data_IF_025094962387
#
_entry.id   IF_025094962387
#
_cell.length_a   1.000
_cell.length_b   1.000
_cell.length_c   1.000
_cell.angle_alpha   90.00
_cell.angle_beta   90.00
_cell.angle_gamma   90.00
#
_symmetry.space_group_name_H-M   'P 1'
#
loop_
_entity.id
_entity.type
_entity.pdbx_description
1 polymer ?
#
# COMPACT_ATOMS: atom_id res chain seq x y z
N UNK A 1 -25.30 42.65 -60.06
CA UNK A 1 -25.32 43.90 -59.01
C UNK A 1 -25.07 42.42 -57.71
N UNK A 2 -24.71 41.66 -57.00
CA UNK A 2 -24.66 40.93 -55.86
C UNK A 2 -23.17 41.07 -55.06
N UNK A 3 -23.42 41.70 -53.75
CA UNK A 3 -22.05 41.87 -52.88
C UNK A 3 -23.38 42.30 -51.37
N UNK A 4 -23.09 41.39 -50.43
CA UNK A 4 -23.07 42.50 -49.39
C UNK A 4 -24.26 41.82 -48.09
N UNK A 5 -25.17 40.42 -48.07
CA UNK A 5 -25.28 40.66 -46.92
C UNK A 5 -25.17 39.10 -46.16
N UNK A 6 -24.22 38.86 -46.07
CA UNK A 6 -23.53 37.28 -45.11
C UNK A 6 -22.72 37.76 -43.53
N UNK A 7 -22.28 39.21 -43.55
CA UNK A 7 -21.15 39.52 -42.49
C UNK A 7 -21.89 39.96 -41.30
N UNK A 8 -23.46 39.74 -41.67
CA UNK A 8 -24.28 40.83 -39.78
C UNK A 8 -24.41 39.17 -38.93
N UNK A 9 -25.22 38.17 -39.43
CA UNK A 9 -25.53 37.27 -38.43
C UNK A 9 -24.28 36.59 -37.97
N UNK A 10 -23.43 36.18 -38.58
CA UNK A 10 -22.07 35.64 -37.73
C UNK A 10 -21.71 36.72 -36.61
N UNK A 11 -21.49 38.06 -36.71
CA UNK A 11 -21.34 38.69 -35.69
C UNK A 11 -21.76 38.47 -34.71
N UNK A 12 -23.14 39.00 -35.41
CA UNK A 12 -24.48 38.49 -34.03
C UNK A 12 -24.26 37.02 -33.18
N UNK A 13 -23.89 36.30 -33.81
CA UNK A 13 -23.57 34.80 -33.67
C UNK A 13 -23.07 34.58 -32.36
N UNK A 14 -21.39 35.43 -32.96
CA UNK A 14 -20.31 35.46 -31.54
C UNK A 14 -20.44 36.03 -30.64
N UNK A 15 -21.28 37.64 -30.54
CA UNK A 15 -21.34 38.65 -29.51
C UNK A 15 -22.44 38.17 -28.48
N UNK A 16 -23.38 36.80 -29.22
CA UNK A 16 -23.92 36.78 -28.01
C UNK A 16 -23.44 35.80 -27.72
N UNK A 17 -22.59 34.34 -27.97
CA UNK A 17 -22.04 33.56 -27.54
C UNK A 17 -21.08 34.17 -26.34
N UNK A 18 -20.54 35.14 -26.59
CA UNK A 18 -19.71 35.69 -25.80
C UNK A 18 -20.39 36.12 -24.61
N UNK A 19 -21.74 36.84 -24.59
CA UNK A 19 -22.39 37.47 -23.95
C UNK A 19 -22.50 36.34 -23.10
N UNK A 20 -23.26 35.13 -23.12
CA UNK A 20 -23.74 34.25 -22.56
C UNK A 20 -22.30 33.34 -21.51
N UNK A 21 -21.37 33.45 -22.45
CA UNK A 21 -20.21 32.62 -21.01
C UNK A 21 -20.13 33.89 -20.07
N UNK A 22 -19.97 34.83 -20.29
CA UNK A 22 -19.54 35.96 -19.45
C UNK A 22 -20.51 36.24 -18.24
N UNK A 23 -21.93 36.10 -18.91
CA UNK A 23 -23.26 35.87 -17.74
C UNK A 23 -23.17 34.43 -16.90
N UNK A 24 -23.10 33.18 -17.30
CA UNK A 24 -22.55 32.30 -16.71
C UNK A 24 -21.47 32.43 -15.73
N UNK A 25 -20.31 32.70 -16.13
CA UNK A 25 -19.30 32.79 -15.30
C UNK A 25 -19.73 33.81 -14.21
N UNK A 26 -20.16 34.94 -14.21
CA UNK A 26 -20.41 35.71 -13.21
C UNK A 26 -21.52 35.36 -12.45
N UNK A 27 -22.49 34.31 -12.69
CA UNK A 27 -23.49 33.60 -12.12
C UNK A 27 -23.06 32.07 -11.12
N UNK A 28 -21.65 31.65 -11.71
CA UNK A 28 -21.18 31.01 -11.33
C UNK A 28 -19.91 31.95 -9.58
N UNK A 29 -19.60 32.35 -10.15
CA UNK A 29 -19.20 33.32 -8.98
C UNK A 29 -19.62 33.76 -7.74
N UNK A 30 -20.97 34.37 -8.20
CA UNK A 30 -21.94 34.84 -7.70
C UNK A 30 -22.48 33.57 -6.32
N UNK A 31 -22.48 32.94 -6.89
CA UNK A 31 -23.14 31.54 -6.13
C UNK A 31 -22.28 30.39 -5.51
N UNK A 32 -21.19 30.86 -5.94
CA UNK A 32 -19.96 29.92 -4.79
C UNK A 32 -18.94 31.02 -4.88
N UNK A 33 -19.15 31.61 -3.42
CA UNK A 33 -17.65 32.63 -2.90
C UNK A 33 -17.20 32.17 -2.25
N UNK A 34 -15.70 32.02 -3.18
CA UNK A 34 -14.59 31.29 -3.13
C UNK A 34 -13.92 31.72 -1.42
N UNK A 35 -14.47 30.99 -0.65
CA UNK A 35 -14.57 30.97 1.11
C UNK A 35 -12.39 30.13 1.22
N UNK A 36 -11.73 31.24 1.36
CA UNK A 36 -10.07 30.46 1.75
C UNK A 36 -10.30 29.74 3.13
N UNK A 37 -10.34 28.55 3.27
CA UNK A 37 -10.29 27.81 3.97
C UNK A 37 -9.32 28.44 4.99
N UNK A 38 -9.35 28.61 5.98
CA UNK A 38 -8.01 28.89 7.34
C UNK A 38 -7.98 27.24 7.91
N UNK A 39 -6.78 26.84 7.10
CA UNK A 39 -6.11 25.72 8.21
C UNK A 39 -6.37 25.77 9.56
N UNK A 40 -7.45 25.40 10.14
CA UNK A 40 -7.48 24.49 11.57
C UNK A 40 -6.83 23.70 12.07
N UNK A 41 -5.81 23.82 13.14
CA UNK A 41 -4.76 22.53 13.29
C UNK A 41 -5.83 21.13 14.06
N UNK A 42 -5.03 20.45 13.77
CA UNK A 42 -5.94 19.13 13.76
C UNK A 42 -6.35 18.58 15.20
N UNK A 43 -7.63 18.23 15.30
CA UNK A 43 -8.38 18.27 16.31
C UNK A 43 -7.55 16.51 17.31
N UNK A 44 -7.60 16.67 18.36
CA UNK A 44 -7.22 15.62 18.93
C UNK A 44 -8.20 14.83 19.24
N UNK A 45 -8.79 13.56 18.28
CA UNK A 45 -9.66 12.47 18.52
C UNK A 45 -9.55 12.24 19.94
N UNK A 46 -10.20 11.34 21.10
CA UNK A 46 -9.98 10.84 21.99
C UNK A 46 -10.42 8.83 21.26
N UNK A 47 -8.49 8.38 21.65
CA UNK A 47 -9.42 7.30 21.39
C UNK A 47 -10.09 5.84 21.94
N UNK A 48 -11.08 5.40 21.21
CA UNK A 48 -11.83 4.51 21.95
C UNK A 48 -10.84 3.39 22.80
N UNK A 49 -11.33 3.48 23.97
CA UNK A 49 -10.90 2.42 25.12
C UNK A 49 -11.13 1.20 24.72
N UNK A 50 -10.29 0.32 23.84
CA UNK A 50 -9.98 -1.12 24.00
C UNK A 50 -8.88 -1.78 25.13
N UNK A 51 -9.91 -1.87 26.53
CA UNK A 51 -9.19 -2.92 27.21
C UNK A 51 -8.40 -3.89 26.69
N UNK A 52 -6.89 -3.33 27.44
CA UNK A 52 -6.25 -4.60 27.46
C UNK A 52 -4.89 -4.32 28.30
N UNK A 53 -5.05 -5.10 29.83
CA UNK A 53 -4.09 -4.63 30.42
C UNK A 53 -3.54 -6.04 30.48
N UNK A 54 -2.27 -5.49 29.64
CA UNK A 54 -0.84 -6.72 30.14
C UNK A 54 0.16 -6.19 31.12
N UNK A 55 0.66 -6.73 31.62
CA UNK A 55 1.49 -6.52 32.96
C UNK A 55 2.96 -6.68 32.05
N UNK A 56 3.90 -5.63 32.39
CA UNK A 56 5.59 -5.72 32.10
C UNK A 56 6.29 -5.93 30.12
N UNK A 57 6.68 -4.80 30.20
CA UNK A 57 8.22 -4.28 29.84
C UNK A 57 8.76 -5.28 28.84
N UNK A 58 8.10 -6.27 28.01
CA UNK A 58 9.12 -6.66 26.68
C UNK A 58 9.19 -5.82 25.71
N UNK A 59 9.68 -4.79 25.51
CA UNK A 59 10.08 -3.92 24.36
C UNK A 59 10.80 -4.91 23.03
N UNK A 60 9.57 -4.54 21.64
CA UNK A 60 9.88 -5.31 20.57
C UNK A 60 11.04 -4.42 20.07
N UNK A 61 12.34 -4.17 20.43
CA UNK A 61 13.22 -3.45 19.76
C UNK A 61 14.06 -4.04 17.82
N UNK A 62 13.46 -2.60 17.25
CA UNK A 62 13.78 -3.30 15.92
C UNK A 62 14.88 -2.38 15.33
N UNK A 63 15.67 -2.66 14.55
CA UNK A 63 16.72 -1.69 13.80
C UNK A 63 16.42 -1.32 12.66
N UNK A 64 15.92 -0.36 12.45
CA UNK A 64 15.69 0.18 10.99
C UNK A 64 16.82 1.60 10.99
N UNK A 65 16.84 1.35 9.12
CA UNK A 65 16.90 2.27 8.47
C UNK A 65 16.66 3.40 7.82
N UNK A 66 16.85 4.38 8.10
CA UNK A 66 16.61 5.82 7.50
C UNK A 66 17.44 6.55 6.75
N UNK A 67 16.85 7.38 6.12
CA UNK A 67 17.75 8.37 4.98
C UNK A 67 17.47 10.03 4.93
N UNK A 68 18.48 10.60 5.40
CA UNK A 68 17.73 12.26 5.55
C UNK A 68 19.22 12.75 4.60
N UNK A 69 19.10 14.11 4.51
CA UNK A 69 20.24 14.87 4.28
C UNK A 69 22.15 14.60 4.86
N UNK A 70 22.14 14.21 5.55
CA UNK A 70 23.56 13.81 6.06
C UNK A 70 23.53 12.29 5.73
N UNK A 71 22.90 11.94 4.92
CA UNK A 71 22.94 10.30 4.23
C UNK A 71 22.10 9.06 5.05
N UNK A 72 22.74 7.94 5.02
CA UNK A 72 21.85 6.39 5.47
C UNK A 72 22.77 6.08 7.19
N UNK A 73 21.13 6.23 7.86
CA UNK A 73 21.60 5.91 9.35
C UNK A 73 20.70 4.90 9.91
N UNK A 74 20.81 4.32 10.99
CA UNK A 74 20.19 3.22 11.58
C UNK A 74 19.90 3.40 13.24
N UNK A 75 18.63 3.19 13.60
CA UNK A 75 17.92 3.63 14.54
C UNK A 75 17.17 2.24 15.36
N UNK A 76 17.96 2.07 16.35
CA UNK A 76 16.95 1.77 17.09
C UNK A 76 16.03 1.41 17.37
N UNK A 77 14.81 1.44 17.67
CA UNK A 77 13.34 1.99 18.06
C UNK A 77 12.76 0.86 18.64
N UNK A 78 12.17 1.03 19.70
CA UNK A 78 11.04 0.03 20.36
C UNK A 78 9.40 0.15 19.13
N UNK A 79 8.53 -0.73 19.05
CA UNK A 79 7.41 -0.82 18.76
C UNK A 79 6.49 -1.22 19.77
N UNK A 80 5.20 -1.59 19.98
CA UNK A 80 4.62 -1.87 20.38
C UNK A 80 3.55 -3.26 19.64
N UNK A 81 3.94 -4.06 19.72
CA UNK A 81 3.19 -5.20 18.93
C UNK A 81 1.77 -5.43 18.52
N UNK A 82 0.90 -5.06 19.92
CA UNK A 82 -0.37 -5.43 19.74
C UNK A 82 -0.86 -3.83 19.26
N UNK A 83 -0.17 -2.85 18.97
CA UNK A 83 -0.24 -1.76 17.58
C UNK A 83 -0.01 -1.78 16.10
N UNK A 84 0.97 -2.70 16.17
CA UNK A 84 1.28 -3.15 14.44
C UNK A 84 0.56 -3.93 13.83
N UNK A 85 0.70 -3.81 12.75
CA UNK A 85 -0.05 -4.94 11.44
C UNK A 85 0.90 -5.33 10.30
N UNK A 86 0.84 -6.95 10.39
CA UNK A 86 1.68 -7.45 8.95
C UNK A 86 0.89 -6.97 7.58
N UNK A 87 1.36 -5.90 6.25
CA UNK A 87 0.45 -6.35 5.58
C UNK A 87 0.62 -7.07 4.49
N UNK A 88 0.11 -7.83 3.56
CA UNK A 88 0.73 -8.94 2.66
C UNK A 88 0.27 -8.07 1.44
N UNK A 89 0.98 -7.50 0.29
CA UNK A 89 0.39 -7.53 -0.96
C UNK A 89 0.97 -8.38 -2.07
N UNK A 90 0.45 -9.66 -1.86
CA UNK A 90 0.68 -10.74 -2.76
C UNK A 90 -0.42 -11.03 -3.67
N UNK A 91 -0.38 -10.58 -4.88
CA UNK A 91 -1.20 -11.75 -5.87
C UNK A 91 -1.32 -12.83 -6.62
N UNK A 92 -1.99 -13.94 -7.02
CA UNK A 92 -1.94 -15.26 -7.82
C UNK A 92 -1.07 -14.28 -8.91
N UNK A 93 -1.07 -13.09 -10.05
CA UNK A 93 -0.17 -12.90 -11.30
C UNK A 93 -0.04 -11.48 -11.52
N UNK A 94 0.84 -11.02 -12.04
CA UNK A 94 1.04 -9.93 -12.35
C UNK A 94 1.08 -10.22 -14.20
N UNK A 95 0.51 -9.22 -14.79
CA UNK A 95 0.57 -9.31 -16.02
C UNK A 95 1.56 -9.59 -17.14
N UNK A 96 3.16 -8.82 -16.58
CA UNK A 96 4.00 -9.88 -16.80
C UNK A 96 4.81 -10.21 -16.37
N UNK A 97 5.47 -11.39 -17.02
CA UNK A 97 6.61 -12.75 -16.75
C UNK A 97 7.42 -12.04 -15.89
N UNK A 98 8.22 -10.68 -16.36
CA UNK A 98 9.24 -10.45 -15.56
C UNK A 98 8.76 -10.29 -13.81
N UNK A 99 8.02 -9.74 -13.34
CA UNK A 99 7.36 -9.49 -11.82
C UNK A 99 7.43 -11.15 -11.26
N UNK A 100 6.31 -11.91 -12.19
CA UNK A 100 5.79 -13.05 -11.95
C UNK A 100 6.86 -13.82 -10.96
N UNK A 101 7.84 -13.89 -12.36
CA UNK A 101 9.15 -15.15 -11.85
C UNK A 101 9.94 -14.69 -10.55
N UNK A 102 10.24 -13.64 -9.63
CA UNK A 102 10.48 -12.90 -9.28
C UNK A 102 10.07 -13.38 -7.60
N UNK A 103 8.87 -13.20 -7.36
CA UNK A 103 8.07 -13.90 -5.92
C UNK A 103 8.49 -14.98 -5.43
N UNK A 104 9.26 -16.01 -6.42
CA UNK A 104 9.55 -17.38 -5.74
C UNK A 104 10.86 -16.91 -4.94
N UNK A 105 11.46 -16.06 -5.59
CA UNK A 105 12.90 -15.75 -4.05
C UNK A 105 12.14 -15.13 -2.97
N UNK A 106 11.39 -14.88 -3.06
CA UNK A 106 10.61 -14.02 -1.16
C UNK A 106 9.73 -14.69 -0.84
N UNK A 107 8.36 -14.97 -1.47
CA UNK A 107 7.54 -15.98 -0.84
C UNK A 107 7.79 -16.78 0.17
N UNK A 108 8.72 -17.55 -0.08
CA UNK A 108 9.22 -18.86 1.35
C UNK A 108 9.67 -17.92 2.61
N UNK A 109 10.34 -16.75 2.56
CA UNK A 109 10.64 -15.65 3.59
C UNK A 109 9.53 -14.93 4.45
N UNK A 110 8.71 -14.41 3.04
CA UNK A 110 7.29 -14.24 3.64
C UNK A 110 6.72 -14.79 4.46
N UNK A 111 6.31 -16.03 3.67
CA UNK A 111 5.54 -16.94 4.60
C UNK A 111 6.03 -17.23 6.09
N UNK A 112 7.58 -17.51 6.00
CA UNK A 112 8.27 -17.21 7.77
C UNK A 112 7.84 -16.30 8.57
N UNK A 113 7.90 -14.43 7.77
CA UNK A 113 7.62 -13.57 8.62
C UNK A 113 6.35 -13.54 9.43
N UNK A 114 5.60 -13.82 8.09
CA UNK A 114 4.16 -14.13 8.88
C UNK A 114 3.78 -15.00 9.75
N UNK A 115 4.24 -16.34 9.66
CA UNK A 115 4.49 -17.21 10.61
C UNK A 115 4.76 -16.66 11.85
N UNK A 116 6.07 -16.21 11.81
CA UNK A 116 6.36 -15.82 13.06
C UNK A 116 5.56 -14.84 13.61
N UNK A 117 5.08 -13.81 13.19
CA UNK A 117 4.25 -12.32 13.94
C UNK A 117 2.88 -13.21 14.51
N UNK A 118 2.45 -14.08 13.20
CA UNK A 118 1.14 -14.71 13.80
C UNK A 118 1.17 -15.68 15.24
N UNK A 119 2.39 -16.33 15.30
CA UNK A 119 2.95 -17.03 16.85
C UNK A 119 3.09 -15.51 17.98
N UNK A 120 2.69 -14.24 17.28
CA UNK A 120 2.95 -13.53 18.38
C UNK A 120 1.75 -12.80 18.79
N UNK A 121 0.49 -13.00 18.03
CA UNK A 121 -0.70 -12.68 17.67
C UNK A 121 -0.72 -11.01 17.07
N UNK A 122 0.55 -11.15 16.19
CA UNK A 122 0.30 -9.69 15.42
C UNK A 122 -0.38 -10.08 14.39
N UNK A 123 -1.74 -9.04 14.02
CA UNK A 123 -2.44 -9.12 12.66
C UNK A 123 -2.19 -9.15 11.39
N UNK A 124 -2.47 -9.95 10.26
CA UNK A 124 -1.97 -10.33 8.82
C UNK A 124 -2.82 -9.64 7.93
N UNK A 125 -2.86 -8.58 7.52
CA UNK A 125 -4.11 -8.47 6.44
C UNK A 125 -2.89 -9.00 5.22
N UNK A 126 -4.28 -9.00 4.22
CA UNK A 126 -3.91 -9.74 2.72
C UNK A 126 -4.47 -8.57 1.99
N UNK A 127 -4.29 -7.88 0.88
CA UNK A 127 -5.21 -7.41 -0.24
C UNK A 127 -5.54 -8.66 -1.22
N UNK A 128 -6.78 -8.63 -1.98
CA UNK A 128 -6.86 -8.54 -3.49
C UNK A 128 -7.92 -8.09 -3.97
N UNK A 129 -7.93 -7.53 -4.94
CA UNK A 129 -8.21 -6.56 -5.54
C UNK A 129 -9.86 -7.69 -6.07
N UNK A 130 -10.09 -9.05 -6.02
CA UNK A 130 -10.89 -9.93 -6.39
C UNK A 130 -11.55 -10.33 -4.99
N UNK A 131 -11.32 -10.22 -3.92
CA UNK A 131 -11.83 -11.16 -2.87
C UNK A 131 -13.38 -11.40 -2.96
N UNK A 132 -13.71 -9.96 -2.82
CA UNK A 132 -15.35 -10.29 -2.77
C UNK A 132 -15.94 -10.97 -4.00
N UNK A 133 -15.33 -11.20 -5.35
CA UNK A 133 -15.84 -12.34 -6.37
C UNK A 133 -15.49 -13.83 -5.99
N UNK A 134 -14.33 -13.92 -5.33
CA UNK A 134 -13.61 -15.33 -4.95
C UNK A 134 -13.86 -15.85 -3.07
N UNK A 135 -13.94 -14.86 -2.70
CA UNK A 135 -13.50 -14.94 -1.10
C UNK A 135 -14.60 -14.50 0.06
N UNK A 136 -15.78 -13.99 -0.89
CA UNK A 136 -16.97 -13.09 0.07
C UNK A 136 -17.42 -13.40 1.37
N UNK A 137 -17.22 -14.88 1.32
CA UNK A 137 -17.74 -15.56 2.43
C UNK A 137 -17.26 -16.36 3.49
N UNK A 138 -15.69 -15.96 3.33
CA UNK A 138 -14.90 -16.31 4.14
C UNK A 138 -14.83 -15.82 5.53
N UNK A 139 -14.45 -16.27 6.52
CA UNK A 139 -14.15 -15.49 8.05
C UNK A 139 -12.99 -14.58 7.95
N UNK A 140 -11.88 -14.63 7.03
CA UNK A 140 -10.91 -13.35 6.95
C UNK A 140 -11.78 -12.21 6.29
N UNK A 141 -12.76 -12.21 5.15
CA UNK A 141 -13.21 -11.38 4.60
C UNK A 141 -14.07 -11.09 5.45
N UNK A 142 -15.01 -11.37 5.91
CA UNK A 142 -15.96 -11.22 6.94
C UNK A 142 -15.60 -10.21 7.85
N UNK A 143 -14.21 -10.69 8.56
CA UNK A 143 -13.92 -9.94 9.83
C UNK A 143 -12.94 -8.86 9.01
N UNK A 144 -12.37 -8.80 7.89
CA UNK A 144 -11.53 -7.76 7.02
C UNK A 144 -13.17 -6.58 6.83
N UNK A 145 -14.26 -6.98 6.35
CA UNK A 145 -15.37 -5.43 6.22
C UNK A 145 -15.07 -5.17 7.72
N UNK A 146 -15.66 -5.41 8.56
CA UNK A 146 -15.59 -5.35 10.04
C UNK A 146 -14.64 -4.51 10.40
N UNK A 147 -13.27 -4.89 10.21
CA UNK A 147 -12.19 -3.70 10.53
C UNK A 147 -12.76 -2.53 9.86
N UNK A 148 -12.67 -2.85 8.37
CA UNK A 148 -12.55 -1.83 7.72
C UNK A 148 -13.97 -0.60 7.48
N UNK A 149 -15.06 -0.96 8.20
CA UNK A 149 -15.99 -0.25 8.29
C UNK A 149 -15.65 -0.08 10.21
N UNK A 150 -14.77 -0.13 11.06
CA UNK A 150 -14.57 0.38 12.17
C UNK A 150 -13.20 1.88 11.69
N UNK A 151 -12.61 1.13 11.21
CA UNK A 151 -11.69 2.71 10.42
C UNK A 151 -11.69 3.20 9.57
N UNK A 152 -13.08 3.69 8.84
CA UNK A 152 -13.46 4.54 8.18
C UNK A 152 -13.50 5.38 9.05
N UNK A 153 -12.50 6.17 8.41
CA UNK A 153 -12.49 8.05 8.51
C UNK A 153 -12.83 8.47 6.83
N UNK A 154 -12.99 9.94 7.26
CA UNK A 154 -13.90 10.48 5.91
C UNK A 154 -12.49 11.07 4.79
N UNK A 155 -11.76 11.44 6.07
CA UNK A 155 -9.76 11.85 4.92
C UNK A 155 -9.54 10.44 3.98
N UNK A 156 -10.15 9.26 4.33
CA UNK A 156 -9.56 8.53 3.56
C UNK A 156 -10.60 8.20 2.24
N UNK A 157 -11.86 8.62 2.76
CA UNK A 157 -12.95 8.53 2.04
C UNK A 157 -12.75 9.32 0.76
N UNK A 158 -12.52 10.46 0.66
CA UNK A 158 -12.15 11.65 -0.05
C UNK A 158 -11.02 11.64 -0.56
N UNK A 159 -9.78 11.12 -0.06
CA UNK A 159 -8.50 10.42 -0.85
C UNK A 159 -8.41 10.02 -1.58
N UNK A 160 -7.43 10.07 -3.06
CA UNK A 160 -7.41 9.40 -3.76
C UNK A 160 -6.42 9.34 -4.35
N UNK A 161 -5.33 8.02 -3.68
CA UNK A 161 -4.12 7.74 -3.64
C UNK A 161 -3.39 7.43 -5.27
N UNK A 162 -2.61 8.22 -5.74
CA UNK A 162 -1.94 8.42 -7.16
C UNK A 162 -0.48 7.29 -7.36
N UNK A 163 -0.95 6.08 -7.01
CA UNK A 163 -0.09 4.65 -7.61
C UNK A 163 1.35 5.32 -7.49
N UNK A 164 1.29 6.08 -9.14
CA UNK A 164 2.28 5.96 -9.88
C UNK A 164 3.02 7.30 -9.69
N UNK A 165 2.83 8.44 -8.90
CA UNK A 165 2.74 9.98 -8.67
C UNK A 165 4.55 10.24 -8.66
N UNK A 166 5.11 9.25 -7.83
CA UNK A 166 6.50 9.51 -7.36
C UNK A 166 7.69 9.02 -8.48
N UNK A 167 7.61 7.93 -9.62
CA UNK A 167 8.43 7.01 -10.62
C UNK A 167 9.81 7.59 -10.78
N UNK A 168 8.75 8.87 -11.24
CA UNK A 168 10.00 10.18 -12.08
C UNK A 168 10.82 10.47 -10.82
N UNK A 169 11.08 10.43 -9.43
CA UNK A 169 11.78 10.96 -8.78
C UNK A 169 13.04 10.18 -8.40
N UNK A 170 12.91 8.80 -8.64
CA UNK A 170 13.72 7.79 -7.95
C UNK A 170 14.22 6.60 -9.08
N UNK A 171 13.01 6.46 -9.93
CA UNK A 171 13.79 5.64 -11.18
C UNK A 171 12.18 5.79 -12.17
N UNK A 172 13.16 7.35 -12.69
CA UNK A 172 12.44 7.54 -14.02
C UNK A 172 12.38 6.97 -15.46
N UNK A 173 11.35 6.80 -16.04
CA UNK A 173 10.86 6.11 -17.68
C UNK A 173 10.29 5.07 -17.38
N UNK A 174 9.81 4.61 -15.92
CA UNK A 174 8.60 3.71 -15.71
C UNK A 174 7.29 3.70 -17.25
N UNK A 175 7.32 2.47 -16.75
CA UNK A 175 5.81 2.18 -17.84
C UNK A 175 5.35 0.99 -17.62
N UNK A 176 3.83 1.35 -17.17
CA UNK A 176 3.24 0.33 -16.88
C UNK A 176 2.99 -0.89 -17.85
N UNK A 177 3.57 -1.77 -18.21
CA UNK A 177 3.90 -2.62 -19.78
C UNK A 177 4.19 -3.94 -19.42
N UNK A 178 4.24 -4.53 -20.03
CA UNK A 178 5.32 -5.80 -20.09
C UNK A 178 5.93 -5.82 -21.36
N UNK A 179 7.32 -6.26 -20.66
CA UNK A 179 8.63 -6.04 -22.19
C UNK A 179 8.76 -7.28 -23.34
N UNK A 180 8.02 -8.50 -22.83
CA UNK A 180 7.73 -9.64 -23.22
C UNK A 180 7.03 -9.85 -24.11
N UNK A 181 6.85 -9.50 -25.62
CA UNK A 181 5.59 -9.98 -26.33
C UNK A 181 5.09 -11.63 -25.99
N UNK A 182 3.66 -11.67 -25.84
CA UNK A 182 3.47 -13.09 -26.13
C UNK A 182 3.47 -13.84 -24.90
N UNK A 183 4.00 -13.52 -23.72
CA UNK A 183 4.70 -14.39 -22.54
C UNK A 183 3.67 -13.82 -21.54
N UNK A 184 2.38 -13.40 -21.78
CA UNK A 184 1.43 -12.61 -20.91
C UNK A 184 1.15 -14.35 -20.24
N UNK A 185 1.48 -14.34 -18.84
CA UNK A 185 1.54 -15.74 -18.05
C UNK A 185 0.10 -15.97 -18.03
N UNK A 186 -1.02 -14.92 -18.08
CA UNK A 186 -3.07 -15.16 -17.44
C UNK A 186 -3.44 -14.20 -18.83
N UNK A 187 -2.68 -14.07 -19.90
CA UNK A 187 -3.22 -13.25 -21.09
C UNK A 187 -3.06 -11.61 -20.57
N UNK A 188 -3.85 -10.95 -21.32
CA UNK A 188 -3.74 -9.42 -21.14
C UNK A 188 -4.52 -8.73 -19.96
N UNK A 189 -4.70 -9.97 -19.04
CA UNK A 189 -5.42 -9.29 -17.73
C UNK A 189 -4.65 -10.01 -16.32
N UNK A 190 -4.82 -9.12 -15.50
CA UNK A 190 -4.01 -9.21 -14.13
C UNK A 190 -4.72 -10.38 -13.23
N UNK A 191 -4.38 -11.75 -12.43
CA UNK A 191 -4.61 -12.62 -11.89
C UNK A 191 -4.85 -11.78 -10.63
N UNK A 192 -5.97 -11.02 -9.82
CA UNK A 192 -6.02 -10.32 -8.60
C UNK A 192 -6.06 -11.65 -7.54
N UNK A 193 -6.64 -12.07 -7.88
CA UNK A 193 -6.70 -13.36 -6.31
C UNK A 193 -5.54 -13.18 -5.55
N UNK A 194 -5.71 -14.64 -4.49
CA UNK A 194 -4.08 -14.38 -3.86
C UNK A 194 -3.96 -15.63 -4.87
N UNK A 195 -2.16 -15.30 -4.03
CA UNK A 195 -1.35 -16.37 -4.62
C UNK A 195 -1.38 -17.54 -3.52
N UNK A 196 -1.17 -18.65 -4.22
CA UNK A 196 -0.98 -19.92 -3.59
C UNK A 196 0.50 -20.30 -2.75
N UNK A 197 1.06 -19.48 -2.84
CA UNK A 197 2.24 -19.28 -2.35
C UNK A 197 2.53 -18.78 -0.65
N UNK A 198 1.81 -18.00 -0.66
CA UNK A 198 1.81 -17.21 0.89
C UNK A 198 0.45 -17.77 1.39
N UNK A 199 0.82 -18.75 2.98
CA UNK A 199 -0.23 -19.55 3.63
C UNK A 199 -1.18 -18.57 4.82
N UNK A 200 -2.61 -19.00 4.63
CA UNK A 200 -3.53 -17.80 5.55
C UNK A 200 -3.66 -18.38 6.26
N UNK A 201 -3.99 -17.72 7.72
CA UNK A 201 -4.32 -18.47 8.67
C UNK A 201 -6.22 -18.03 9.10
N UNK A 202 -6.81 -18.39 9.79
CA UNK A 202 -8.10 -18.35 9.93
C UNK A 202 -8.69 -17.11 10.82
N UNK A 203 -7.04 -16.36 11.16
CA UNK A 203 -7.39 -15.35 12.49
C UNK A 203 -6.82 -14.11 11.14
N UNK A 204 -6.17 -14.22 9.81
CA UNK A 204 -5.52 -13.27 9.07
C UNK A 204 -6.95 -12.42 8.12
N UNK A 205 -6.91 -11.35 8.16
CA UNK A 205 -8.22 -10.52 7.24
C UNK A 205 -8.02 -9.73 5.76
N UNK A 206 -8.90 -9.99 5.00
CA UNK A 206 -9.09 -9.65 3.81
C UNK A 206 -9.56 -8.43 3.34
N UNK A 207 -8.56 -7.42 2.68
CA UNK A 207 -9.25 -5.87 2.37
C UNK A 207 -9.45 -6.35 0.49
N UNK A 208 -10.35 -5.67 0.07
CA UNK A 208 -10.33 -5.42 -1.54
C UNK A 208 -9.57 -4.19 -2.18
N UNK A 209 -9.54 -3.47 -1.34
CA UNK A 209 -8.51 -2.21 -2.11
C UNK A 209 -7.35 -1.70 -1.63
N UNK A 210 -7.24 -0.58 -1.81
CA UNK A 210 -5.87 0.00 -1.22
C UNK A 210 -6.25 1.11 0.06
N UNK A 211 -7.48 2.02 -0.58
CA UNK A 211 -8.50 2.69 0.44
C UNK A 211 -8.78 1.65 1.91
N UNK A 212 -9.53 0.37 1.43
CA UNK A 212 -9.76 -0.42 2.54
C UNK A 212 -8.23 -0.90 3.28
N UNK A 213 -7.27 -1.05 2.94
CA UNK A 213 -6.17 -1.11 3.50
C UNK A 213 -5.60 -0.62 4.69
N UNK A 214 -5.68 0.55 4.38
CA UNK A 214 -5.32 1.69 5.34
C UNK A 214 -6.28 2.18 6.15
N UNK A 215 -8.13 1.87 5.97
CA UNK A 215 -8.83 1.99 6.47
C UNK A 215 -8.83 0.75 7.69
N UNK A 216 -8.60 -0.67 7.39
CA UNK A 216 -8.28 -1.53 7.99
C UNK A 216 -7.27 -1.69 9.41
N UNK A 217 -6.34 -1.12 8.77
CA UNK A 217 -5.59 -0.61 9.96
C UNK A 217 -5.53 0.26 11.46
N UNK A 218 -6.54 1.10 10.44
CA UNK A 218 -6.87 2.23 11.62
C UNK A 218 -8.13 1.23 12.35
N UNK A 219 -8.69 0.34 11.78
CA UNK A 219 -9.83 -0.35 12.28
C UNK A 219 -9.51 -1.59 13.84
N UNK A 220 -8.07 -1.76 13.11
CA UNK A 220 -7.18 -2.81 13.85
C UNK A 220 -6.53 -1.97 14.76
N UNK A 221 -6.66 -0.40 15.47
CA UNK A 221 -5.93 0.48 16.27
C UNK A 221 -4.30 0.58 16.16
N UNK A 222 -3.48 -0.20 14.70
CA UNK A 222 -2.73 0.23 14.67
C UNK A 222 -1.74 1.23 14.13
N UNK A 223 -0.87 1.29 15.20
CA UNK A 223 0.36 2.53 15.16
C UNK A 223 1.53 2.47 14.17
N UNK A 224 1.71 1.66 13.61
CA UNK A 224 2.63 0.24 13.34
C UNK A 224 2.50 -0.27 12.20
N UNK A 225 2.99 0.06 10.64
CA UNK A 225 2.56 -1.39 9.68
C UNK A 225 3.63 -1.78 9.20
N UNK A 226 4.04 -2.59 9.25
CA UNK A 226 5.37 -3.96 8.28
C UNK A 226 4.35 -4.02 6.57
N UNK A 227 5.43 -3.43 6.12
CA UNK A 227 4.43 -3.80 4.71
C UNK A 227 5.98 -5.36 4.12
N UNK A 228 5.20 -5.87 3.50
CA UNK A 228 5.80 -7.03 2.40
C UNK A 228 5.44 -7.08 1.13
N UNK A 229 6.05 -7.52 0.36
CA UNK A 229 5.22 -7.85 -1.12
C UNK A 229 5.81 -6.87 -2.20
N UNK A 230 4.92 -6.56 -3.51
CA UNK A 230 5.15 -6.12 -4.44
C UNK A 230 4.11 -5.37 -4.77
N UNK A 231 4.13 -4.03 -5.50
CA UNK A 231 5.19 -3.47 -6.02
C UNK A 231 5.11 -2.17 -5.27
N UNK A 232 6.51 -1.94 -4.48
CA UNK A 232 7.06 -0.66 -3.65
C UNK A 232 6.48 0.54 -3.88
N UNK A 233 6.85 0.58 -5.78
CA UNK A 233 6.43 2.16 -6.34
C UNK A 233 5.10 1.94 -7.11
N UNK A 234 4.06 0.78 -6.60
CA UNK A 234 2.96 0.73 -7.88
C UNK A 234 2.18 0.91 -5.69
N UNK A 235 1.31 -0.27 -6.00
CA UNK A 235 0.43 -0.93 -5.14
C UNK A 235 0.87 -0.40 -3.70
N UNK A 236 2.12 -1.22 -3.19
CA UNK A 236 2.41 -0.50 -1.98
C UNK A 236 2.22 1.37 -2.26
N UNK A 237 3.06 1.91 -2.85
CA UNK A 237 2.50 3.12 -3.17
C UNK A 237 1.43 3.81 -2.92
N UNK A 238 0.29 3.54 -3.44
CA UNK A 238 -0.94 3.68 -2.87
C UNK A 238 -1.37 3.51 -1.23
N UNK A 239 -1.33 2.44 -0.85
CA UNK A 239 -1.48 2.02 0.62
C UNK A 239 -0.17 3.47 1.33
N UNK A 240 0.75 3.36 0.92
CA UNK A 240 1.75 4.48 1.78
C UNK A 240 1.30 5.47 1.83
N UNK A 241 0.43 6.17 0.87
CA UNK A 241 -0.40 7.37 0.61
C UNK A 241 -1.28 7.59 1.64
N UNK A 242 -2.34 6.51 1.32
CA UNK A 242 -3.65 6.51 2.40
C UNK A 242 -3.07 6.55 3.49
N UNK A 243 -2.01 5.72 4.07
CA UNK A 243 -1.83 5.45 5.26
C UNK A 243 -0.93 6.73 6.08
N UNK A 244 -0.43 7.57 5.08
CA UNK A 244 0.40 9.12 5.22
C UNK A 244 -1.14 10.27 5.79
N UNK A 245 -1.89 9.62 4.93
CA UNK A 245 -3.54 10.60 5.53
C UNK A 245 -3.60 10.69 6.80
N UNK A 246 -3.30 9.50 7.62
CA UNK A 246 -3.86 8.99 8.71
C UNK A 246 -2.89 8.83 9.74
N UNK A 247 -1.67 9.56 9.68
CA UNK A 247 -0.37 9.22 10.67
C UNK A 247 0.13 8.25 10.92
N UNK A 248 0.26 6.95 10.41
CA UNK A 248 0.85 5.53 10.44
C UNK A 248 2.22 5.59 10.24
N UNK A 249 3.15 4.47 11.11
CA UNK A 249 4.55 4.54 11.07
C UNK A 249 4.63 3.57 10.65
N UNK A 250 5.14 3.75 9.22
CA UNK A 250 5.39 2.54 7.86
C UNK A 250 6.34 2.18 7.80
N UNK A 251 6.88 0.92 7.87
CA UNK A 251 8.12 0.34 7.98
C UNK A 251 8.28 -0.92 6.70
N UNK A 252 8.64 -0.59 5.95
CA UNK A 252 8.84 -1.75 4.85
C UNK A 252 9.91 -2.69 5.40
N UNK A 253 10.27 -4.33 4.57
CA UNK A 253 10.81 -5.41 4.94
C UNK A 253 11.49 -5.61 3.30
N UNK A 254 12.24 -3.97 3.54
CA UNK A 254 13.36 -3.70 2.31
C UNK A 254 14.01 -5.02 1.47
N UNK A 255 14.29 -6.33 2.16
CA UNK A 255 14.21 -7.25 1.07
C UNK A 255 13.71 -8.56 1.15
N UNK A 256 12.14 -8.36 1.78
CA UNK A 256 11.00 -8.73 1.23
C UNK A 256 9.73 -7.82 0.73
N UNK A 257 10.61 -6.93 -0.35
CA UNK A 257 9.69 -6.06 -0.56
C UNK A 257 10.26 -6.10 -2.82
N UNK A 258 9.51 -5.81 -3.70
CA UNK A 258 9.61 -5.66 -4.84
C UNK A 258 9.41 -4.68 -5.81
N UNK A 259 10.14 -3.96 -6.32
CA UNK A 259 9.75 -2.59 -7.22
C UNK A 259 9.49 -3.21 -8.52
N UNK A 260 8.61 -2.33 -9.27
CA UNK A 260 8.23 -2.73 -10.63
C UNK A 260 9.13 -1.81 -11.36
N UNK A 261 9.97 -2.68 -12.32
CA UNK A 261 11.37 -2.23 -12.72
C UNK A 261 11.33 -2.93 -14.66
N UNK A 262 11.71 -2.36 -15.28
CA UNK A 262 12.09 -2.57 -16.64
C UNK A 262 13.25 -2.23 -17.22
N UNK A 263 14.05 -2.93 -17.42
CA UNK A 263 15.53 -3.11 -18.60
C UNK A 263 15.52 -2.28 -19.42
N UNK A 264 14.50 -2.28 -20.37
CA UNK A 264 14.52 -1.85 -21.41
C UNK A 264 14.54 -0.06 -21.55
N UNK A 265 13.39 0.01 -20.56
CA UNK A 265 13.09 1.69 -20.03
C UNK A 265 13.66 2.21 -19.45
N UNK A 266 14.88 1.45 -18.58
CA UNK A 266 14.87 1.87 -16.99
C UNK A 266 16.82 1.89 -17.04
N UNK A 267 17.43 0.96 -17.65
CA UNK A 267 18.68 0.72 -17.68
C UNK A 267 19.91 2.03 -18.08
N UNK A 268 19.36 3.13 -18.32
CA UNK A 268 20.18 4.25 -18.78
C UNK A 268 19.90 5.36 -17.43
N UNK A 269 19.12 4.68 -16.27
CA UNK A 269 19.11 5.45 -15.03
C UNK A 269 19.45 4.49 -13.75
N UNK A 270 19.10 3.19 -13.87
CA UNK A 270 19.43 2.58 -12.68
C UNK A 270 20.10 1.04 -13.56
N UNK A 271 20.98 0.34 -12.95
CA UNK A 271 22.01 -0.59 -13.98
C UNK A 271 21.20 -1.63 -14.33
N UNK A 272 20.32 -1.99 -12.98
CA UNK A 272 20.00 -3.56 -13.12
C UNK A 272 18.56 -3.17 -11.75
N UNK A 273 18.04 -4.50 -12.18
CA UNK A 273 16.70 -4.70 -10.90
C UNK A 273 16.94 -4.52 -9.75
N UNK A 274 18.03 -5.09 -9.16
CA UNK A 274 18.50 -4.96 -7.66
C UNK A 274 18.69 -3.42 -7.36
N UNK A 275 19.23 -2.47 -8.51
CA UNK A 275 19.76 -1.03 -7.92
C UNK A 275 18.41 -0.15 -8.28
N UNK A 276 17.19 -0.64 -9.02
CA UNK A 276 16.16 0.13 -8.79
C UNK A 276 15.68 -0.63 -7.61
N UNK A 277 15.52 -1.54 -7.54
CA UNK A 277 14.77 -1.73 -5.91
C UNK A 277 15.59 -1.03 -4.68
N UNK A 278 16.73 -1.26 -4.93
CA UNK A 278 17.62 -0.36 -3.58
C UNK A 278 16.88 1.00 -3.81
N UNK A 279 16.71 2.31 -5.13
CA UNK A 279 16.68 2.99 -5.09
C UNK A 279 14.97 3.41 -5.07
N UNK A 280 13.84 2.49 -4.77
CA UNK A 280 12.97 2.67 -4.35
C UNK A 280 12.70 2.60 -3.42
N UNK A 281 13.31 1.44 -2.55
CA UNK A 281 13.37 1.83 -1.06
C UNK A 281 14.25 3.04 -0.76
N UNK A 282 15.43 3.53 -1.05
CA UNK A 282 16.11 4.33 -0.48
C UNK A 282 15.47 5.85 -0.70
N UNK A 283 14.39 5.87 -1.75
CA UNK A 283 13.09 6.76 -1.65
C UNK A 283 11.98 6.45 -0.70
N UNK A 284 11.67 5.28 -0.17
CA UNK A 284 10.63 5.05 0.78
C UNK A 284 11.31 5.10 2.00
N UNK A 285 12.53 5.27 2.53
CA UNK A 285 13.41 5.44 3.55
C UNK A 285 13.60 6.93 4.30
N UNK A 286 13.50 7.76 2.96
CA UNK A 286 13.50 9.60 2.62
C UNK A 286 12.43 9.81 2.94
N UNK A 287 11.24 9.26 2.17
CA UNK A 287 10.08 10.13 2.07
C UNK A 287 9.31 9.62 3.04
N UNK A 288 8.96 8.24 3.38
CA UNK A 288 7.59 7.71 4.14
C UNK A 288 7.94 7.20 5.14
N UNK A 289 9.25 6.44 5.46
CA UNK A 289 9.33 5.45 6.81
C UNK A 289 10.30 5.07 6.80
N UNK A 290 10.58 3.83 7.27
CA UNK A 290 11.56 3.28 7.52
C UNK A 290 12.06 1.85 7.39
N UNK A 291 12.81 1.41 6.70
CA UNK A 291 13.36 -0.20 6.27
C UNK A 291 13.80 -0.98 7.35
N UNK A 292 13.33 -2.47 7.23
CA UNK A 292 14.42 -3.20 7.89
C UNK A 292 14.58 -4.27 7.61
N UNK A 293 16.22 -4.86 7.67
CA UNK A 293 16.14 -6.48 6.68
C UNK A 293 15.05 -7.57 8.16
N UNK A 294 14.82 -8.72 6.74
CA UNK A 294 14.23 -9.73 7.60
C UNK A 294 15.15 -10.59 8.55
N UNK A 295 16.22 -10.32 8.38
CA UNK A 295 17.05 -11.06 9.40
C UNK A 295 16.99 -10.59 10.53
N UNK A 296 17.32 -9.06 10.87
CA UNK A 296 17.34 -8.09 12.16
C UNK A 296 15.91 -8.58 12.56
N UNK A 297 14.56 -8.58 12.08
CA UNK A 297 13.31 -8.45 12.12
C UNK A 297 13.20 -9.98 12.84
N UNK A 298 13.63 -10.62 12.54
CA UNK A 298 13.66 -12.31 13.11
C UNK A 298 14.77 -12.30 13.97
N UNK A 299 15.74 -12.08 14.19
CA UNK A 299 16.31 -11.26 15.69
C UNK A 299 16.09 -10.45 16.96
N UNK A 300 14.99 -9.56 16.41
CA UNK A 300 14.05 -9.04 17.43
C UNK A 300 12.93 -10.37 17.82
N UNK A 301 12.22 -10.52 17.03
CA UNK A 301 11.58 -11.56 16.90
C UNK A 301 11.99 -12.79 18.42
N UNK A 302 13.18 -13.43 18.10
CA UNK A 302 14.05 -14.21 18.68
C UNK A 302 13.74 -13.76 20.39
N UNK A 303 14.30 -12.25 20.30
CA UNK A 303 14.52 -11.93 21.81
C UNK A 303 13.31 -11.57 22.19
N UNK A 304 12.40 -11.82 21.62
CA UNK A 304 11.30 -11.12 22.23
C UNK A 304 10.49 -12.09 23.03
N UNK A 305 10.02 -12.33 24.22
CA UNK A 305 10.26 -13.10 25.30
C UNK A 305 8.37 -13.10 25.43
N UNK A 306 7.84 -13.46 24.40
CA UNK A 306 6.53 -13.84 24.25
C UNK A 306 6.17 -15.16 24.27
N UNK A 307 5.13 -16.07 24.72
CA UNK A 307 4.46 -17.33 24.79
C UNK A 307 3.81 -17.13 22.82
N UNK A 308 4.21 -18.47 22.11
CA UNK A 308 4.12 -18.19 21.08
C UNK A 308 2.45 -18.99 20.86
N UNK A 309 1.56 -18.60 19.58
CA UNK A 309 0.62 -19.51 19.59
C UNK A 309 0.74 -19.94 18.35
N UNK A 310 -0.16 -20.99 18.15
CA UNK A 310 0.39 -22.10 16.87
C UNK A 310 -1.08 -21.66 16.01
N UNK A 311 -0.84 -21.09 14.95
CA UNK A 311 -2.05 -20.43 13.81
C UNK A 311 -2.39 -21.40 13.67
N UNK A 312 -3.80 -21.36 13.20
CA UNK A 312 -4.58 -22.04 12.35
C UNK A 312 -4.71 -22.00 11.10
N UNK A 313 -4.31 -22.32 9.94
CA UNK A 313 -4.15 -22.44 8.80
C UNK A 313 -5.23 -22.88 8.08
N UNK A 314 -6.26 -22.33 7.21
CA UNK A 314 -7.61 -22.66 6.41
C UNK A 314 -7.32 -22.66 4.82
N UNK A 315 -6.31 -21.84 4.14
CA UNK A 315 -5.82 -21.64 2.67
C UNK A 315 -4.69 -21.62 2.87
N UNK A 316 -4.41 -22.81 1.54
CA UNK A 316 -3.06 -22.41 1.25
C UNK A 316 -2.09 -23.20 1.67
N UNK A 317 -2.47 -24.80 2.39
CA UNK A 317 -1.94 -25.03 3.84
C UNK A 317 -1.03 -26.07 3.42
N UNK A 318 -1.12 -26.31 1.65
CA UNK A 318 0.28 -26.57 1.34
C UNK A 318 1.61 -26.20 1.08
N UNK A 319 1.59 -24.53 1.84
CA UNK A 319 2.65 -24.29 2.28
C UNK A 319 2.77 -23.88 3.71
N UNK A 320 1.67 -24.25 4.18
CA UNK A 320 2.24 -24.15 6.02
C UNK A 320 2.97 -25.15 6.53
N UNK A 321 2.90 -26.16 5.84
CA UNK A 321 4.17 -27.29 6.57
C UNK A 321 5.24 -26.81 6.57
N UNK A 322 5.57 -26.16 5.68
CA UNK A 322 7.20 -25.28 5.97
C UNK A 322 7.73 -24.72 7.20
N UNK A 323 6.30 -24.34 8.12
CA UNK A 323 6.33 -24.20 9.93
C UNK A 323 6.38 -25.16 10.43
N UNK A 324 6.45 -26.39 10.63
CA UNK A 324 6.02 -27.21 11.29
C UNK A 324 7.28 -27.18 12.46
N UNK A 325 8.37 -26.70 11.86
CA UNK A 325 9.52 -26.95 12.99
C UNK A 325 10.04 -25.19 13.57
N UNK A 326 9.01 -24.40 13.09
CA UNK A 326 9.10 -22.84 13.55
C UNK A 326 8.66 -22.58 14.72
#
# INVERSE_FOLDING_TARGET
MRIRKESFSILFLRIFHTLVVVLWISFLISKFPFEQEKFEKPIKQKPLKIYRNSPSSDKFIIKTRNINSSGTFYIKRSINLSETVIYVDMWRSHWCTYYNDREFFFTPRINEMCQRFRQLDVPVVHISMSVDAFNPNTIQRKSGRRIVSAGNLTILEKFNAQAMRYHKDYIPGFKDTCVYKDQERFGKYRDNRFTKQIAVSQDDYFVQNFKESAMSFVGLGAKHVIFLGQHTNMCLMAVFLYCREVGLDLIIVRDLVDACWLYEYQKDHVKNHTAGNNAVNDYFDKEFGTSVLSYDLIKSIKRYNKPRKQPVYNMFTNVAFMFKNL
#
